data_IF_501950255736
#
_entry.id   IF_501950255736
#
_cell.length_a   1.000
_cell.length_b   1.000
_cell.length_c   1.000
_cell.angle_alpha   90.00
_cell.angle_beta   90.00
_cell.angle_gamma   90.00
#
_symmetry.space_group_name_H-M   'P 1'
#
loop_
_entity.id
_entity.type
_entity.pdbx_description
1 polymer ?
#
# COMPACT_ATOMS: atom_id res chain seq x y z
N UNK A 1 1.35 -0.88 -26.01
CA UNK A 1 0.67 0.02 -25.06
C UNK A 1 0.64 0.95 -24.49
N UNK A 2 0.03 2.17 -24.55
CA UNK A 2 0.48 3.28 -23.63
C UNK A 2 -0.46 3.13 -22.40
N UNK A 3 0.43 3.53 -21.74
CA UNK A 3 0.01 3.21 -20.06
C UNK A 3 0.13 4.78 -19.56
N UNK A 4 -1.47 5.23 -19.37
CA UNK A 4 -1.75 6.73 -18.95
C UNK A 4 -1.86 6.93 -17.06
N UNK A 5 -0.98 7.44 -16.92
CA UNK A 5 -1.37 7.96 -15.47
C UNK A 5 -2.13 9.16 -15.28
N UNK A 6 -3.40 9.28 -14.79
CA UNK A 6 -3.98 10.34 -14.18
C UNK A 6 -3.84 10.91 -12.73
N UNK A 7 -3.01 12.26 -12.89
CA UNK A 7 -2.80 12.95 -11.69
C UNK A 7 -4.29 13.28 -10.96
N UNK A 8 -4.06 13.33 -9.56
CA UNK A 8 -2.84 13.37 -9.19
C UNK A 8 -2.46 11.88 -8.50
N UNK A 9 -1.74 11.50 -8.67
CA UNK A 9 -0.72 9.48 -8.65
C UNK A 9 -0.63 9.47 -6.73
N UNK A 10 -0.71 8.55 -6.31
CA UNK A 10 -0.12 7.79 -5.15
C UNK A 10 0.70 6.90 -5.16
N UNK A 11 1.58 6.49 -4.73
CA UNK A 11 2.58 5.55 -4.41
C UNK A 11 2.30 4.69 -2.67
N UNK A 12 1.90 3.60 -3.45
CA UNK A 12 1.26 2.62 -2.01
C UNK A 12 2.56 1.66 -2.01
N UNK A 13 3.23 1.65 -1.09
CA UNK A 13 4.13 0.97 -0.83
C UNK A 13 3.72 -0.21 0.65
N UNK A 14 3.95 -1.29 0.16
CA UNK A 14 3.68 -2.35 1.42
C UNK A 14 4.58 -3.36 2.17
N UNK A 15 4.60 -3.50 3.08
CA UNK A 15 5.90 -4.43 4.13
C UNK A 15 6.93 -3.63 3.56
N UNK A 16 7.94 -4.16 3.72
CA UNK A 16 9.47 -3.39 4.40
C UNK A 16 10.01 -3.03 3.10
N UNK A 17 10.18 -4.17 2.06
CA UNK A 17 10.71 -3.61 0.91
C UNK A 17 9.39 -2.77 -0.40
N UNK A 18 8.47 -2.93 0.22
CA UNK A 18 7.74 -1.78 -0.97
C UNK A 18 7.62 -0.66 -0.36
N UNK A 19 7.48 -0.23 0.73
CA UNK A 19 7.96 0.75 1.17
C UNK A 19 9.15 1.35 0.75
N UNK A 20 10.34 0.60 0.90
CA UNK A 20 11.36 1.41 0.33
C UNK A 20 11.70 1.34 -1.10
N UNK A 21 11.12 1.18 -2.16
CA UNK A 21 10.84 1.07 -3.40
C UNK A 21 9.48 2.33 -3.55
N UNK A 22 8.67 2.71 -2.30
CA UNK A 22 7.76 3.73 -2.41
C UNK A 22 8.52 4.90 -2.16
N UNK A 23 8.92 5.07 -1.35
CA UNK A 23 9.57 6.54 -1.25
C UNK A 23 10.68 6.49 -2.14
N UNK A 24 11.29 5.92 -2.77
CA UNK A 24 12.65 6.48 -3.96
C UNK A 24 11.46 6.74 -5.13
N UNK A 25 10.81 5.97 -5.20
CA UNK A 25 9.35 6.01 -6.36
C UNK A 25 8.71 7.69 -6.13
N UNK A 26 8.29 7.86 -5.03
CA UNK A 26 7.42 8.92 -4.89
C UNK A 26 8.77 10.20 -5.30
N UNK A 27 9.46 10.14 -4.76
CA UNK A 27 10.26 10.98 -5.20
C UNK A 27 10.94 11.49 -6.78
N UNK A 28 11.07 10.65 -7.59
CA UNK A 28 10.84 9.96 -9.11
C UNK A 28 10.03 10.97 -9.56
N UNK A 29 8.21 10.68 -8.97
CA UNK A 29 7.62 10.86 -9.73
C UNK A 29 7.19 12.41 -9.33
N UNK A 30 7.56 12.96 -8.27
CA UNK A 30 6.98 13.70 -7.87
C UNK A 30 5.38 14.09 -6.92
N UNK A 31 5.35 12.52 -6.07
CA UNK A 31 3.76 12.39 -5.99
C UNK A 31 4.28 12.12 -4.12
N UNK A 32 2.63 11.74 -3.62
CA UNK A 32 3.05 11.49 -2.43
C UNK A 32 3.03 10.20 -2.70
N UNK A 33 3.06 9.83 -0.98
CA UNK A 33 3.63 8.28 -0.73
C UNK A 33 2.50 7.71 0.19
N UNK A 34 2.46 6.35 0.22
CA UNK A 34 1.20 5.58 1.22
C UNK A 34 2.14 4.64 1.51
N UNK A 35 2.43 4.57 3.00
CA UNK A 35 3.05 2.99 3.42
C UNK A 35 1.87 2.38 4.12
N UNK A 36 1.92 0.88 3.76
CA UNK A 36 0.72 0.39 4.71
C UNK A 36 1.94 -1.23 5.13
N UNK A 37 1.79 -0.83 6.86
CA UNK A 37 2.63 -2.50 6.47
C UNK A 37 2.33 -2.96 8.30
N UNK A 38 2.61 -4.05 8.66
CA UNK A 38 2.41 -4.36 9.84
C UNK A 38 3.21 -4.60 10.98
N UNK A 39 4.63 -3.73 10.68
CA UNK A 39 5.43 -3.24 11.15
C UNK A 39 5.88 -1.70 10.78
N UNK A 40 6.04 -1.22 12.67
CA UNK A 40 6.10 0.25 12.43
C UNK A 40 7.76 0.86 12.01
N UNK A 41 8.64 -0.06 11.61
CA UNK A 41 9.91 0.15 11.29
C UNK A 41 10.01 0.47 9.70
N UNK A 42 8.59 0.06 9.30
CA UNK A 42 8.55 0.50 7.87
C UNK A 42 8.24 1.91 7.66
N UNK A 43 7.25 2.65 8.81
CA UNK A 43 6.89 3.90 8.29
C UNK A 43 7.92 5.39 8.66
N UNK A 44 7.90 5.98 7.94
CA UNK A 44 8.73 7.11 7.93
C UNK A 44 7.85 8.73 8.38
N UNK A 45 8.42 9.30 8.53
CA UNK A 45 7.76 10.79 8.91
C UNK A 45 7.30 12.01 7.67
N UNK A 46 7.69 11.25 6.47
CA UNK A 46 7.35 11.57 4.93
C UNK A 46 6.43 11.46 4.23
N UNK A 47 5.82 10.22 4.87
CA UNK A 47 4.89 9.64 4.02
C UNK A 47 3.59 9.48 4.72
N UNK A 48 2.59 9.13 4.10
CA UNK A 48 1.23 9.17 5.00
C UNK A 48 1.00 7.57 5.40
N UNK A 49 0.79 6.66 6.71
CA UNK A 49 1.04 5.54 6.97
C UNK A 49 -0.36 4.59 7.50
N UNK A 50 -0.37 3.53 6.48
CA UNK A 50 -1.51 3.06 7.88
C UNK A 50 -1.06 1.61 8.20
N UNK A 51 -1.30 1.74 9.74
CA UNK A 51 -0.35 0.29 10.35
C UNK A 51 -1.65 -1.00 10.51
N UNK A 52 -1.37 -1.84 10.07
CA UNK A 52 -2.39 -2.93 9.59
C UNK A 52 -1.83 -3.99 11.24
N UNK A 53 -2.68 -3.87 12.14
CA UNK A 53 -2.07 -4.46 13.68
C UNK A 53 -2.26 -5.91 13.65
N UNK A 54 -1.12 -6.66 13.76
CA UNK A 54 -1.28 -8.19 13.83
C UNK A 54 -0.32 -8.44 15.01
N UNK A 55 -0.96 -7.49 16.16
CA UNK A 55 -0.57 -7.74 17.62
C UNK A 55 -1.70 -8.83 18.35
N UNK A 56 -1.13 -9.88 19.12
CA UNK A 56 0.23 -9.79 19.96
C UNK A 56 0.60 -10.94 19.01
N UNK A 57 0.58 -11.15 17.97
CA UNK A 57 1.31 -12.32 16.84
C UNK A 57 2.24 -11.94 16.29
N UNK A 58 3.69 -12.06 16.96
CA UNK A 58 4.94 -12.04 16.26
C UNK A 58 5.53 -12.80 15.36
N UNK A 59 5.33 -13.26 14.53
CA UNK A 59 5.08 -14.19 13.20
C UNK A 59 3.93 -14.14 12.93
N UNK A 60 3.22 -13.39 11.96
CA UNK A 60 2.15 -13.30 11.84
C UNK A 60 1.82 -14.37 10.42
N UNK A 61 1.08 -15.00 10.10
CA UNK A 61 0.77 -15.85 8.64
C UNK A 61 -0.20 -14.65 8.11
N UNK A 62 0.11 -15.23 6.43
CA UNK A 62 -0.50 -14.64 5.45
C UNK A 62 -1.73 -14.24 5.80
N UNK A 63 -2.81 -15.00 5.99
CA UNK A 63 -4.14 -14.87 6.42
C UNK A 63 -4.38 -14.29 7.49
N UNK A 64 -3.29 -14.17 8.13
CA UNK A 64 -3.86 -12.74 9.28
C UNK A 64 -3.65 -11.23 8.97
N UNK A 65 -2.43 -11.31 8.54
CA UNK A 65 -2.11 -9.91 7.92
C UNK A 65 -3.10 -9.62 6.42
N UNK A 66 -3.67 -10.64 6.08
CA UNK A 66 -5.25 -10.27 5.24
C UNK A 66 -6.08 -9.85 5.65
N UNK A 67 -6.51 -10.88 6.97
CA UNK A 67 -7.60 -10.47 7.28
C UNK A 67 -8.01 -8.73 8.15
N UNK A 68 -6.38 -8.77 8.59
CA UNK A 68 -5.66 -7.59 9.40
C UNK A 68 -6.37 -6.43 8.58
N UNK A 69 -5.76 -6.34 7.50
CA UNK A 69 -5.33 -5.01 6.29
C UNK A 69 -7.22 -4.94 5.83
N UNK A 70 -8.47 -6.31 5.95
CA UNK A 70 -9.61 -5.62 5.40
C UNK A 70 -9.62 -5.31 6.40
N UNK A 71 -9.75 -5.25 8.11
CA UNK A 71 -10.22 -4.62 9.47
C UNK A 71 -9.64 -3.13 8.88
N UNK A 72 -8.63 -2.72 8.25
CA UNK A 72 -8.17 -1.63 7.74
C UNK A 72 -8.81 -1.11 6.61
N UNK A 73 -9.63 -1.19 5.90
CA UNK A 73 -10.08 -0.91 4.85
C UNK A 73 -10.90 0.79 5.01
N UNK A 74 -11.66 0.58 5.60
CA UNK A 74 -12.00 2.21 5.30
C UNK A 74 -11.23 3.21 5.52
N UNK A 75 -10.02 2.93 6.72
CA UNK A 75 -8.65 4.01 6.54
C UNK A 75 -7.96 3.86 5.43
N UNK A 76 -8.05 3.15 4.66
CA UNK A 76 -7.22 2.57 3.29
C UNK A 76 -8.21 3.38 2.25
N UNK A 77 -9.37 3.65 2.17
CA UNK A 77 -10.21 4.19 1.26
C UNK A 77 -10.37 5.59 1.53
N UNK A 78 -10.00 6.06 2.83
CA UNK A 78 -9.90 7.30 2.58
C UNK A 78 -8.74 7.70 1.87
N UNK A 79 -7.90 7.12 2.40
CA UNK A 79 -6.46 7.37 2.28
C UNK A 79 -6.17 7.65 0.26
N UNK A 80 -6.82 6.93 -0.46
CA UNK A 80 -6.40 6.68 -1.30
C UNK A 80 -7.96 7.45 -2.45
N UNK A 81 -9.01 8.36 -1.50
CA UNK A 81 -10.15 9.09 -2.33
C UNK A 81 -9.76 10.24 -3.21
N UNK A 82 -8.26 10.80 -2.66
CA UNK A 82 -8.19 12.32 -3.27
C UNK A 82 -7.41 11.75 -4.44
N UNK A 83 -6.73 10.31 -4.98
CA UNK A 83 -5.95 10.41 -6.00
C UNK A 83 -6.91 9.54 -7.30
N UNK A 84 -6.21 10.05 -8.78
CA UNK A 84 -7.12 9.45 -9.88
C UNK A 84 -6.35 8.09 -9.54
N UNK A 85 -4.99 7.99 -9.55
CA UNK A 85 -4.11 6.70 -10.46
C UNK A 85 -3.54 6.39 -8.96
N UNK A 86 -2.94 4.81 -8.94
CA UNK A 86 -2.45 4.09 -7.57
C UNK A 86 -1.23 3.14 -8.21
N UNK A 87 0.06 3.59 -7.81
CA UNK A 87 0.72 2.66 -8.29
C UNK A 87 1.44 1.61 -6.90
N UNK A 88 1.15 0.72 -7.18
CA UNK A 88 1.52 -0.33 -5.91
C UNK A 88 2.74 -1.04 -5.85
N UNK A 89 3.61 -1.03 -4.89
CA UNK A 89 4.77 -1.72 -4.76
C UNK A 89 4.89 -2.61 -4.04
N UNK A 90 5.26 -4.04 -3.76
CA UNK A 90 5.31 -4.95 -3.07
C UNK A 90 5.99 -6.22 -3.62
N UNK A 91 7.03 -6.42 -1.95
CA UNK A 91 7.81 -8.09 -3.00
C UNK A 91 6.28 -9.10 -2.48
N UNK A 92 6.02 -9.72 -3.74
CA UNK A 92 5.41 -10.59 -3.77
C UNK A 92 5.31 -12.37 -2.60
N UNK A 93 7.19 -12.01 -2.89
CA UNK A 93 7.58 -13.19 -2.11
C UNK A 93 8.07 -13.03 -0.51
N UNK A 94 7.50 -11.98 -0.22
CA UNK A 94 7.58 -11.65 1.08
C UNK A 94 5.83 -11.70 1.88
N UNK A 95 5.30 -12.18 2.84
CA UNK A 95 4.03 -12.18 3.09
C UNK A 95 3.50 -11.08 3.64
N UNK A 96 4.30 -10.12 3.58
CA UNK A 96 3.11 -8.34 3.75
C UNK A 96 2.64 -8.21 2.36
N UNK A 97 4.06 -8.60 1.55
CA UNK A 97 3.63 -8.09 0.15
C UNK A 97 2.45 -9.01 -0.28
N UNK A 98 2.51 -10.13 0.02
CA UNK A 98 1.74 -11.41 -0.62
C UNK A 98 0.54 -11.60 0.02
N UNK A 99 0.35 -10.90 0.95
CA UNK A 99 -1.14 -10.67 2.06
C UNK A 99 -1.91 -9.47 1.79
N UNK A 100 -1.11 -8.45 1.67
CA UNK A 100 -1.64 -7.02 1.57
C UNK A 100 -1.76 -6.80 -0.08
N UNK A 101 -1.34 -7.42 -1.60
CA UNK A 101 -1.33 -6.50 -2.51
C UNK A 101 -2.92 -6.84 -3.09
N UNK A 102 -3.50 -7.88 -2.96
CA UNK A 102 -4.73 -8.11 -3.19
C UNK A 102 -5.77 -7.31 -3.16
N UNK A 103 -5.88 -7.41 -1.36
CA UNK A 103 -7.19 -6.63 -0.55
C UNK A 103 -6.72 -5.05 -1.17
N UNK A 104 -5.50 -4.27 -1.75
CA UNK A 104 -5.29 -3.14 -1.81
C UNK A 104 -5.36 -2.80 -3.14
N UNK A 105 -5.09 -3.67 -3.77
CA UNK A 105 -5.57 -3.70 -5.22
C UNK A 105 -7.02 -3.83 -5.68
N UNK A 106 -8.06 -4.38 -4.56
CA UNK A 106 -9.00 -4.60 -4.86
C UNK A 106 -10.08 -3.31 -4.31
N UNK A 107 -9.46 -2.73 -3.42
CA UNK A 107 -9.85 -1.56 -2.48
C UNK A 107 -9.87 -0.68 -3.58
N UNK A 108 -8.87 -0.29 -4.21
CA UNK A 108 -8.64 0.47 -5.72
C UNK A 108 -9.52 0.66 -6.75
N UNK A 109 -9.65 -0.76 -7.50
CA UNK A 109 -10.20 -0.70 -7.97
C UNK A 109 -12.07 -0.36 -7.99
N UNK A 110 -12.46 -0.83 -6.86
CA UNK A 110 -14.11 -0.65 -6.04
C UNK A 110 -14.18 1.09 -6.05
N UNK A 111 -12.89 1.60 -5.97
CA UNK A 111 -12.64 3.33 -6.03
C UNK A 111 -12.38 3.87 -7.44
N UNK A 112 -12.24 2.73 -8.29
CA UNK A 112 -12.52 3.01 -9.55
C UNK A 112 -11.00 4.28 -9.69
N UNK A 113 -10.15 3.72 -8.87
CA UNK A 113 -8.54 4.09 -9.50
C UNK A 113 -7.94 3.64 -10.52
N UNK A 114 -7.04 4.25 -11.38
CA UNK A 114 -6.25 3.46 -12.45
C UNK A 114 -5.16 2.64 -11.47
N UNK A 115 -4.83 1.38 -11.91
CA UNK A 115 -3.76 1.10 -10.60
C UNK A 115 -2.60 0.28 -11.46
N UNK A 116 -1.93 0.78 -11.42
CA UNK A 116 -0.41 -0.21 -11.87
C UNK A 116 0.22 -0.93 -10.23
N UNK A 117 0.53 -1.99 -10.61
CA UNK A 117 1.45 -3.06 -9.92
C UNK A 117 2.59 -3.59 -10.23
#
# INVERSE_FOLDING_TARGET
MTFELHEPVLVIGLGGVGSKLATEASKYFNSNSLIISNDEKDFDSQSHSVHVSTKPVLNPSVQLIRGSTIQSESQIRDEVSQYSSVIIMANLAGKSGAAMAPVISQICKEENKSVIS
#
